data_IF_547177699376
#
_entry.id   IF_547177699376
#
_cell.length_a   1.000
_cell.length_b   1.000
_cell.length_c   1.000
_cell.angle_alpha   90.00
_cell.angle_beta   90.00
_cell.angle_gamma   90.00
#
_symmetry.space_group_name_H-M   'P 1'
#
loop_
_entity.id
_entity.type
_entity.pdbx_description
1 polymer ?
#
# COMPACT_ATOMS: atom_id res chain seq x y z
N UNK A 1 14.32 3.81 4.32
CA UNK A 1 14.12 3.67 5.04
C UNK A 1 14.59 2.41 5.95
N UNK A 2 15.07 2.50 6.82
CA UNK A 2 15.71 1.21 7.60
C UNK A 2 14.48 1.38 8.63
N UNK A 3 14.36 0.26 9.13
CA UNK A 3 12.87 -0.10 9.90
C UNK A 3 13.82 -0.99 11.60
N UNK A 4 13.62 -0.48 12.63
CA UNK A 4 14.76 -1.40 13.76
C UNK A 4 13.98 -2.72 13.42
N UNK A 5 13.51 -3.14 13.03
CA UNK A 5 12.97 -5.00 12.72
C UNK A 5 14.25 -5.62 11.80
N UNK A 6 14.61 -4.54 11.06
CA UNK A 6 15.60 -5.40 9.95
C UNK A 6 17.15 -5.00 10.70
N UNK A 7 17.38 -4.31 11.52
CA UNK A 7 18.60 -4.43 12.18
C UNK A 7 18.92 -5.13 13.12
N UNK A 8 20.28 -5.90 12.76
CA UNK A 8 20.69 -7.43 13.30
C UNK A 8 21.94 -6.45 14.84
N UNK A 9 22.58 -5.87 13.77
CA UNK A 9 23.11 -5.15 15.47
C UNK A 9 23.09 -3.60 15.40
N UNK A 10 22.73 -3.00 15.88
CA UNK A 10 22.79 -1.67 16.36
C UNK A 10 23.69 -0.75 16.71
N UNK A 11 24.07 0.26 16.39
CA UNK A 11 25.50 1.10 16.53
C UNK A 11 24.82 2.20 16.26
N UNK A 12 25.23 3.14 17.62
CA UNK A 12 24.72 4.41 17.96
C UNK A 12 25.16 5.11 16.54
N UNK A 13 24.71 6.49 17.09
CA UNK A 13 25.17 7.70 16.33
C UNK A 13 26.95 7.76 16.83
N UNK A 14 27.20 7.69 17.78
CA UNK A 14 28.38 7.97 18.60
C UNK A 14 29.29 6.57 17.80
N UNK A 15 28.93 5.76 18.26
CA UNK A 15 30.00 4.56 18.07
C UNK A 15 29.87 4.01 16.56
N UNK A 16 28.89 4.68 15.28
CA UNK A 16 28.86 4.36 14.30
C UNK A 16 30.15 5.79 13.27
N UNK A 17 30.72 6.24 14.11
CA UNK A 17 31.72 7.25 13.60
C UNK A 17 33.31 6.15 13.81
N UNK A 18 33.08 5.01 14.84
CA UNK A 18 34.18 4.39 14.80
C UNK A 18 34.39 3.35 13.82
N UNK A 19 33.20 2.26 14.20
CA UNK A 19 32.57 0.79 14.03
C UNK A 19 32.13 0.98 12.72
N UNK A 20 31.60 1.86 11.96
CA UNK A 20 30.68 1.90 11.16
C UNK A 20 29.09 1.87 11.73
N UNK A 21 28.22 1.59 10.10
CA UNK A 21 26.81 2.08 10.64
C UNK A 21 26.39 0.26 11.13
N UNK A 22 25.18 0.88 11.54
CA UNK A 22 24.53 -0.51 12.03
C UNK A 22 24.27 -1.38 11.20
N UNK A 23 24.56 -2.80 11.42
CA UNK A 23 24.91 -4.42 10.74
C UNK A 23 23.28 -4.37 10.66
N UNK A 24 22.90 -4.66 9.03
CA UNK A 24 21.45 -5.21 8.94
C UNK A 24 21.10 -6.51 8.22
N UNK A 25 20.38 -6.77 9.30
CA UNK A 25 19.86 -8.68 8.62
C UNK A 25 20.39 -8.96 7.25
N UNK A 26 20.65 -10.22 6.96
CA UNK A 26 20.67 -10.74 5.75
C UNK A 26 19.44 -11.21 5.19
N UNK A 27 18.86 -10.98 3.50
CA UNK A 27 18.02 -11.44 3.12
C UNK A 27 18.21 -13.02 2.11
N UNK A 28 17.60 -13.76 2.98
CA UNK A 28 17.52 -15.14 2.39
C UNK A 28 16.66 -15.50 1.51
N UNK A 29 15.37 -14.66 1.58
CA UNK A 29 14.56 -15.19 0.72
C UNK A 29 12.95 -13.85 0.97
N UNK A 30 12.32 -14.17 -0.85
CA UNK A 30 11.58 -13.54 -1.50
C UNK A 30 10.16 -13.53 -1.22
N UNK A 31 9.70 -14.52 -0.20
CA UNK A 31 8.32 -15.27 -0.46
C UNK A 31 8.06 -15.16 1.10
N UNK A 32 8.41 -14.93 2.40
CA UNK A 32 8.21 -14.97 3.42
C UNK A 32 8.47 -14.08 3.97
N UNK A 33 7.33 -13.40 4.81
CA UNK A 33 7.21 -11.91 5.70
C UNK A 33 8.84 -12.09 6.31
N UNK A 34 9.17 -12.92 7.19
CA UNK A 34 10.60 -13.08 7.68
C UNK A 34 11.79 -13.62 6.55
N UNK A 35 12.23 -12.44 6.55
CA UNK A 35 13.10 -12.85 5.32
C UNK A 35 14.42 -13.34 5.04
N UNK A 36 14.82 -13.78 6.64
CA UNK A 36 15.76 -14.42 7.03
C UNK A 36 15.37 -15.97 7.05
N UNK A 37 14.51 -16.33 7.37
CA UNK A 37 14.24 -18.04 6.43
C UNK A 37 14.67 -18.09 5.74
N UNK A 38 15.24 -19.31 5.27
CA UNK A 38 16.26 -20.02 4.19
C UNK A 38 15.08 -20.43 3.22
N UNK A 39 15.18 -20.46 2.26
CA UNK A 39 14.57 -20.45 0.58
C UNK A 39 14.70 -22.03 0.07
N UNK A 40 14.30 -22.76 1.25
CA UNK A 40 13.92 -24.44 1.12
C UNK A 40 13.29 -24.89 0.43
N UNK A 41 11.75 -24.18 0.23
CA UNK A 41 10.81 -24.68 -0.64
C UNK A 41 9.55 -24.81 0.32
N UNK A 42 10.19 -25.08 1.20
CA UNK A 42 8.97 -25.93 2.39
C UNK A 42 8.01 -25.17 2.71
N UNK A 43 8.05 -23.51 2.96
CA UNK A 43 7.09 -22.69 3.45
C UNK A 43 6.25 -21.86 2.10
N UNK A 44 4.89 -21.83 2.21
CA UNK A 44 4.22 -21.01 1.07
C UNK A 44 4.50 -19.62 1.06
N UNK A 45 4.40 -19.08 -0.18
CA UNK A 45 4.47 -17.43 -0.33
C UNK A 45 3.54 -16.80 0.42
N UNK A 46 3.74 -15.78 1.14
CA UNK A 46 2.79 -15.14 1.85
C UNK A 46 2.83 -13.67 1.15
N UNK A 47 1.26 -13.31 1.51
CA UNK A 47 0.62 -12.34 0.44
C UNK A 47 1.39 -10.71 1.38
N UNK A 48 1.73 -9.93 0.09
CA UNK A 48 2.70 -8.77 0.24
C UNK A 48 3.91 -8.66 0.40
N UNK A 49 4.81 -10.08 0.00
CA UNK A 49 6.07 -10.21 -0.24
C UNK A 49 6.05 -10.42 -1.78
N UNK A 50 7.51 -9.82 -2.31
CA UNK A 50 7.62 -9.58 -3.48
C UNK A 50 7.53 -10.50 -4.59
N UNK A 51 7.42 -12.24 -4.31
CA UNK A 51 7.08 -13.21 -5.22
C UNK A 51 5.49 -13.00 -5.06
N UNK A 52 4.71 -12.83 -4.19
CA UNK A 52 3.19 -12.56 -3.90
C UNK A 52 3.14 -11.47 -5.06
N UNK A 53 2.99 -10.44 -4.78
CA UNK A 53 2.93 -9.49 -5.99
C UNK A 53 3.35 -9.56 -7.40
N UNK A 54 4.37 -10.25 -7.53
CA UNK A 54 4.94 -10.78 -8.78
C UNK A 54 3.58 -11.70 -9.25
N UNK A 55 3.38 -13.10 -8.57
CA UNK A 55 2.54 -13.79 -9.02
C UNK A 55 1.13 -13.25 -9.20
N UNK A 56 0.75 -12.07 -8.38
CA UNK A 56 -0.73 -11.46 -8.35
C UNK A 56 -1.21 -10.66 -9.92
N UNK A 57 0.28 -10.10 -9.76
CA UNK A 57 0.35 -9.68 -11.34
C UNK A 57 -0.02 -10.19 -12.37
N UNK A 58 0.65 -11.51 -12.50
CA UNK A 58 0.49 -12.66 -13.51
C UNK A 58 -0.77 -13.67 -13.65
N UNK A 59 -1.83 -13.53 -12.77
CA UNK A 59 -3.06 -14.30 -12.72
C UNK A 59 -4.30 -13.24 -13.38
N UNK A 60 -4.94 -13.65 -13.68
CA UNK A 60 -5.75 -13.66 -15.00
C UNK A 60 -7.17 -13.62 -14.09
N UNK A 61 -7.99 -12.07 -13.54
CA UNK A 61 -9.18 -12.07 -13.25
C UNK A 61 -10.29 -11.54 -14.07
N UNK A 62 -11.50 -11.80 -14.08
CA UNK A 62 -12.20 -11.55 -14.66
C UNK A 62 -12.28 -10.18 -14.76
N UNK A 63 -13.11 -9.03 -15.75
CA UNK A 63 -12.99 -7.91 -15.96
C UNK A 63 -14.28 -6.97 -14.70
N UNK A 64 -13.86 -6.11 -14.19
CA UNK A 64 -14.74 -5.48 -13.36
C UNK A 64 -15.84 -4.95 -13.59
N UNK A 65 -15.28 -4.44 -15.29
CA UNK A 65 -16.44 -4.07 -15.90
C UNK A 65 -17.93 -4.89 -16.62
N UNK A 66 -17.88 -6.33 -15.83
CA UNK A 66 -18.90 -6.86 -16.05
C UNK A 66 -19.99 -6.99 -14.91
N UNK A 67 -19.48 -6.50 -13.90
CA UNK A 67 -19.83 -5.79 -12.67
C UNK A 67 -20.06 -4.94 -11.98
N UNK A 68 -19.54 -3.58 -12.69
CA UNK A 68 -19.41 -2.05 -12.05
C UNK A 68 -20.66 -1.48 -12.88
N UNK A 69 -21.32 -0.55 -12.72
CA UNK A 69 -22.16 0.90 -12.89
C UNK A 69 -21.28 2.04 -13.29
N UNK A 70 -21.22 1.89 -14.53
CA UNK A 70 -21.02 3.26 -15.36
C UNK A 70 -21.56 4.22 -15.41
N UNK A 71 -21.62 5.98 -14.86
CA UNK A 71 -21.91 6.60 -14.90
C UNK A 71 -21.83 8.20 -14.70
N UNK A 72 -22.25 8.93 -14.78
CA UNK A 72 -21.95 10.70 -14.99
C UNK A 72 -21.95 10.97 -13.41
N UNK A 73 -21.25 12.16 -13.27
CA UNK A 73 -21.81 12.45 -11.20
C UNK A 73 -22.82 12.85 -11.34
N UNK A 74 -23.48 13.51 -12.16
CA UNK A 74 -24.53 14.35 -11.80
C UNK A 74 -25.93 13.24 -11.77
N UNK A 75 -25.68 11.74 -12.39
CA UNK A 75 -27.13 11.02 -12.02
C UNK A 75 -27.04 10.33 -10.51
N UNK A 76 -25.85 10.08 -9.91
CA UNK A 76 -25.13 9.73 -8.67
C UNK A 76 -26.10 10.37 -7.75
N UNK A 77 -27.06 10.54 -7.26
CA UNK A 77 -28.34 11.14 -6.76
C UNK A 77 -28.49 10.29 -5.53
N UNK A 78 -29.56 11.05 -4.51
CA UNK A 78 -29.92 9.91 -3.22
C UNK A 78 -31.01 9.06 -3.98
N UNK A 79 -32.06 9.71 -4.66
CA UNK A 79 -33.27 9.35 -5.96
C UNK A 79 -32.64 8.00 -6.46
N UNK A 80 -31.59 8.51 -7.28
CA UNK A 80 -31.65 7.18 -8.12
C UNK A 80 -30.95 6.11 -6.81
N UNK A 81 -29.99 6.37 -6.31
CA UNK A 81 -30.26 4.90 -5.24
C UNK A 81 -31.16 4.46 -4.35
N UNK A 82 -31.95 5.21 -4.06
CA UNK A 82 -33.58 4.58 -3.54
C UNK A 82 -33.95 3.72 -4.75
N UNK A 83 -34.01 4.11 -5.95
CA UNK A 83 -34.74 3.68 -6.93
C UNK A 83 -34.01 2.82 -7.68
N UNK A 84 -32.42 2.38 -7.99
CA UNK A 84 -32.34 1.42 -8.33
C UNK A 84 -31.25 0.62 -7.41
N UNK A 85 -30.86 0.61 -6.14
CA UNK A 85 -30.14 0.10 -5.11
C UNK A 85 -28.82 0.46 -5.49
N UNK A 86 -27.94 0.13 -4.08
CA UNK A 86 -26.53 0.68 -4.27
C UNK A 86 -25.92 -0.43 -3.95
N UNK A 87 -25.73 -1.93 -4.78
CA UNK A 87 -25.59 -3.34 -4.51
C UNK A 87 -24.28 -3.62 -5.33
N UNK A 88 -23.94 -2.90 -6.07
CA UNK A 88 -22.56 -2.75 -7.33
C UNK A 88 -22.03 -1.96 -7.26
N UNK A 89 -20.06 -1.48 -7.59
CA UNK A 89 -19.52 -0.73 -7.09
C UNK A 89 -19.64 0.15 -8.47
N UNK A 90 -19.72 1.61 -8.00
CA UNK A 90 -19.91 2.43 -9.05
C UNK A 90 -18.61 3.14 -9.67
N UNK A 91 -18.45 3.28 -10.88
CA UNK A 91 -17.76 3.58 -11.39
C UNK A 91 -17.59 5.20 -12.16
N UNK A 92 -17.03 6.07 -11.73
CA UNK A 92 -17.46 7.58 -12.08
C UNK A 92 -16.47 8.06 -12.86
N UNK A 93 -16.43 7.82 -13.94
CA UNK A 93 -14.82 8.61 -14.67
C UNK A 93 -14.27 9.84 -14.83
N UNK A 94 -15.24 10.73 -14.15
CA UNK A 94 -15.35 12.15 -14.08
C UNK A 94 -15.82 13.01 -12.92
N UNK A 95 -14.83 13.82 -12.15
CA UNK A 95 -15.02 14.45 -11.24
C UNK A 95 -16.54 15.43 -11.20
N UNK A 96 -16.68 15.71 -12.66
CA UNK A 96 -18.44 16.98 -13.03
C UNK A 96 -18.98 15.75 -12.46
N UNK A 97 -19.67 16.96 -11.71
CA UNK A 97 -21.58 16.42 -10.91
C UNK A 97 -20.67 16.05 -9.85
N UNK A 98 -20.19 15.27 -9.10
CA UNK A 98 -19.54 14.74 -7.99
C UNK A 98 -20.04 15.61 -6.56
N UNK A 99 -19.50 17.07 -7.23
CA UNK A 99 -19.34 17.96 -5.84
C UNK A 99 -17.89 17.58 -5.00
N UNK A 100 -17.23 16.47 -5.65
CA UNK A 100 -15.84 16.15 -5.22
C UNK A 100 -14.84 17.53 -5.32
N UNK A 101 -14.18 18.10 -4.18
CA UNK A 101 -13.43 19.18 -4.55
C UNK A 101 -11.84 18.76 -4.04
N UNK A 102 -10.85 18.30 -4.95
CA UNK A 102 -9.50 18.11 -4.86
C UNK A 102 -8.82 18.92 -5.37
N UNK A 103 -7.46 18.57 -4.15
CA UNK A 103 -6.15 19.70 -4.93
C UNK A 103 -6.21 19.08 -6.49
N UNK A 104 -5.08 20.70 -7.05
CA UNK A 104 -4.90 20.45 -8.63
C UNK A 104 -4.11 18.96 -9.03
N UNK A 105 -3.93 18.25 -9.94
CA UNK A 105 -3.69 16.97 -10.01
C UNK A 105 -1.75 17.49 -10.21
N UNK A 106 -1.55 18.31 -10.39
CA UNK A 106 0.13 18.70 -9.74
C UNK A 106 0.72 18.77 -8.58
N UNK A 107 -0.38 18.55 -7.71
CA UNK A 107 -0.44 18.31 -5.70
C UNK A 107 0.41 16.81 -5.96
N UNK A 108 1.56 17.55 -5.40
CA UNK A 108 2.43 16.24 -4.90
C UNK A 108 3.17 16.05 -3.48
N UNK A 109 3.30 14.98 -3.19
CA UNK A 109 3.86 14.85 -1.79
C UNK A 109 4.54 15.59 -1.05
N UNK A 110 5.29 16.34 -1.41
CA UNK A 110 6.02 18.08 -0.74
C UNK A 110 5.20 19.06 -0.45
N UNK A 111 3.42 18.82 -0.91
CA UNK A 111 2.42 19.90 -0.97
C UNK A 111 2.05 19.20 0.56
N UNK A 112 1.73 17.61 0.49
CA UNK A 112 0.86 17.28 1.41
C UNK A 112 2.24 17.32 3.01
N UNK A 113 3.23 17.48 2.97
CA UNK A 113 3.97 17.73 3.73
C UNK A 113 3.76 19.18 4.00
N UNK A 114 4.19 20.06 3.28
CA UNK A 114 4.22 21.69 3.72
C UNK A 114 2.73 21.74 4.05
N UNK A 115 1.40 20.92 3.92
CA UNK A 115 -0.03 21.79 4.10
C UNK A 115 -0.05 20.85 5.80
N UNK A 116 0.54 19.56 5.91
CA UNK A 116 0.09 18.67 7.12
C UNK A 116 1.14 18.63 8.47
N UNK A 117 2.66 18.92 7.95
CA UNK A 117 3.78 19.41 8.78
C UNK A 117 4.57 18.11 8.68
N UNK A 118 5.37 18.25 9.02
CA UNK A 118 6.98 17.12 8.74
C UNK A 118 6.80 16.54 10.06
N UNK A 119 6.43 16.93 11.11
CA UNK A 119 6.00 16.28 12.83
C UNK A 119 4.76 15.67 12.95
N UNK A 120 3.94 15.58 11.58
CA UNK A 120 2.71 14.52 12.20
C UNK A 120 3.01 13.29 12.06
N UNK A 121 2.75 12.15 13.00
CA UNK A 121 2.76 11.07 13.07
C UNK A 121 1.85 10.68 12.22
N UNK A 122 2.10 10.07 11.29
CA UNK A 122 1.39 8.72 10.05
C UNK A 122 1.42 7.19 10.44
N UNK A 123 0.52 6.68 10.54
CA UNK A 123 0.71 5.15 10.63
C UNK A 123 1.06 4.80 9.14
N UNK A 124 2.34 4.13 9.47
CA UNK A 124 3.04 3.27 7.91
C UNK A 124 3.13 1.71 8.27
N UNK A 125 2.10 1.33 7.56
CA UNK A 125 1.88 -0.01 7.41
C UNK A 125 3.03 -1.09 6.30
N UNK A 126 3.36 -1.57 6.66
CA UNK A 126 4.32 -2.65 5.85
C UNK A 126 4.25 -3.80 5.29
N UNK A 127 3.65 -3.34 3.68
CA UNK A 127 3.08 -4.18 2.96
C UNK A 127 3.47 -5.50 3.59
N UNK A 128 4.93 -6.04 3.74
CA UNK A 128 5.29 -7.29 3.79
C UNK A 128 5.06 -8.19 4.94
N UNK A 129 4.20 -7.15 6.12
CA UNK A 129 3.92 -7.60 7.63
C UNK A 129 3.14 -8.62 7.45
N UNK A 130 3.49 -9.69 7.98
CA UNK A 130 2.15 -10.72 9.12
C UNK A 130 1.18 -10.07 9.67
N UNK A 131 -0.33 -9.51 9.30
CA UNK A 131 -0.99 -9.03 10.58
C UNK A 131 -1.41 -10.71 10.85
N UNK A 132 -0.97 -10.72 12.59
CA UNK A 132 -1.54 -11.36 13.32
C UNK A 132 -3.15 -11.50 13.16
N UNK A 133 -4.04 -12.26 12.77
CA UNK A 133 -5.52 -12.37 12.59
C UNK A 133 -5.87 -12.77 13.93
#
# INVERSE_FOLDING_TARGET
>A
RVHGVDIDLYHCPNCAVLHGSSLMKKRRNWHRHDYTEYDDGSKPVQAGTRTFVKQLRARSFPSADDIILKMHGSQLTQRYLEKHGFDVPIMVPKLDGLGLRLPPSTFSILDVEHYVGMDCWFKHERARKSKRV
#
